data_IF_999851139337
#
_entry.id   IF_999851139337
#
_cell.length_a   1.000
_cell.length_b   1.000
_cell.length_c   1.000
_cell.angle_alpha   90.00
_cell.angle_beta   90.00
_cell.angle_gamma   90.00
#
_symmetry.space_group_name_H-M   'P 1'
#
loop_
_entity.id
_entity.type
_entity.pdbx_description
1 polymer ?
#
# COMPACT_ATOMS: atom_id res chain seq x y z
N UNK A 1 17.91 -6.05 31.30
CA UNK A 1 17.94 -5.52 29.95
C UNK A 1 17.23 -4.53 29.77
N UNK A 2 18.11 -3.84 29.15
CA UNK A 2 17.78 -2.07 29.27
C UNK A 2 16.26 -1.74 28.19
N UNK A 3 15.30 -1.99 28.73
CA UNK A 3 14.20 -1.14 27.35
C UNK A 3 14.30 -0.01 27.21
N UNK A 4 15.06 0.40 25.98
CA UNK A 4 15.27 1.97 25.41
C UNK A 4 14.04 2.44 25.38
N UNK A 5 13.06 3.58 26.22
CA UNK A 5 12.51 4.63 25.45
C UNK A 5 11.89 4.03 23.91
N UNK A 6 10.81 4.53 23.70
CA UNK A 6 10.63 4.13 22.00
C UNK A 6 11.15 5.55 21.44
N UNK A 7 11.46 5.33 20.64
CA UNK A 7 12.44 6.86 19.69
C UNK A 7 11.39 8.05 19.35
N UNK A 8 11.69 8.70 19.24
CA UNK A 8 10.33 9.76 18.94
C UNK A 8 10.43 9.43 17.07
N UNK A 9 9.27 10.24 17.11
CA UNK A 9 8.83 10.07 15.58
C UNK A 9 9.99 11.07 14.33
N UNK A 10 10.19 11.87 15.02
CA UNK A 10 11.10 12.89 14.47
C UNK A 10 12.59 11.70 14.17
N UNK A 11 12.91 11.15 15.14
CA UNK A 11 14.19 10.09 15.18
C UNK A 11 13.48 9.17 13.99
N UNK A 12 12.86 8.22 14.27
CA UNK A 12 12.15 7.60 13.36
C UNK A 12 12.29 7.72 11.81
N UNK A 13 11.96 8.91 11.47
CA UNK A 13 12.05 9.28 10.31
C UNK A 13 13.35 9.46 9.45
N UNK A 14 14.62 9.81 10.30
CA UNK A 14 15.36 10.12 9.85
C UNK A 14 16.47 8.87 9.63
N UNK A 15 16.24 7.79 11.06
CA UNK A 15 17.37 7.04 11.05
C UNK A 15 16.71 5.23 10.78
N UNK A 16 15.87 4.98 10.03
CA UNK A 16 14.95 3.87 9.78
C UNK A 16 15.46 2.63 9.01
N UNK A 17 16.34 3.59 8.32
CA UNK A 17 17.39 2.41 7.27
C UNK A 17 19.05 2.43 8.03
N UNK A 18 19.38 2.83 9.30
CA UNK A 18 20.49 2.92 10.02
C UNK A 18 20.46 1.19 10.79
N UNK A 19 19.78 0.37 10.30
CA UNK A 19 19.50 -0.59 10.95
C UNK A 19 20.18 -1.60 10.32
N UNK A 20 21.53 -1.84 9.68
CA UNK A 20 22.27 -3.11 8.86
C UNK A 20 23.93 -2.84 8.98
N UNK A 21 24.16 -4.26 8.96
CA UNK A 21 26.01 -4.17 9.44
C UNK A 21 26.28 -4.39 7.88
N UNK A 22 26.62 -3.11 7.13
CA UNK A 22 28.13 -3.37 6.22
C UNK A 22 28.97 -2.17 6.64
N UNK A 23 30.28 -2.90 6.47
CA UNK A 23 31.53 -1.80 6.75
C UNK A 23 31.64 -0.41 6.35
N UNK A 24 30.57 -0.31 5.16
CA UNK A 24 31.04 1.89 5.25
C UNK A 24 29.08 1.81 4.46
N UNK A 25 28.89 2.99 5.05
CA UNK A 25 27.29 3.17 4.83
C UNK A 25 27.83 4.84 4.56
N UNK A 26 26.82 5.26 3.52
CA UNK A 26 26.73 6.81 3.38
C UNK A 26 24.96 6.95 3.81
N UNK A 27 24.98 8.27 4.52
CA UNK A 27 23.73 8.96 5.11
C UNK A 27 22.42 8.22 4.19
N UNK A 28 22.57 8.42 3.02
CA UNK A 28 21.67 8.34 1.87
C UNK A 28 22.31 6.84 1.40
N UNK A 29 20.68 6.01 1.14
CA UNK A 29 20.31 4.71 0.67
C UNK A 29 21.19 4.67 -0.55
N UNK A 30 22.25 3.38 -0.73
CA UNK A 30 22.36 3.21 -2.43
C UNK A 30 20.94 2.84 -3.53
N UNK A 31 21.13 3.50 -4.31
CA UNK A 31 20.33 3.17 -5.69
C UNK A 31 20.75 2.30 -6.13
N UNK A 32 20.26 0.92 -5.96
CA UNK A 32 19.87 -0.17 -7.10
C UNK A 32 19.57 0.00 -8.18
N UNK A 33 19.78 -0.14 -9.41
CA UNK A 33 18.94 -0.04 -10.81
C UNK A 33 19.04 -1.46 -11.00
N UNK A 34 18.13 -1.89 -12.30
CA UNK A 34 18.55 -3.89 -12.48
C UNK A 34 16.97 -3.86 -12.84
N UNK A 35 16.93 -4.53 -13.83
CA UNK A 35 16.16 -5.62 -14.20
C UNK A 35 15.97 -6.90 -14.37
N UNK A 36 17.09 -7.34 -14.52
CA UNK A 36 17.39 -8.51 -14.02
C UNK A 36 18.11 -8.18 -12.85
N UNK A 37 18.00 -9.56 -12.15
CA UNK A 37 18.77 -10.23 -11.10
C UNK A 37 19.52 -11.45 -11.53
N UNK A 38 21.22 -11.31 -11.07
CA UNK A 38 21.81 -12.37 -11.45
C UNK A 38 21.78 -13.40 -10.47
N UNK A 39 21.90 -14.47 -10.16
CA UNK A 39 21.48 -15.47 -9.62
C UNK A 39 22.97 -16.48 -9.77
N UNK A 40 23.43 -16.74 -8.67
CA UNK A 40 24.88 -17.73 -8.48
C UNK A 40 24.70 -19.14 -9.18
N UNK A 41 23.04 -19.86 -9.21
CA UNK A 41 23.33 -20.55 -9.58
C UNK A 41 22.06 -21.29 -10.35
N UNK A 42 21.72 -21.80 -12.13
CA UNK A 42 20.51 -21.68 -12.45
C UNK A 42 19.62 -21.98 -12.00
N UNK A 43 19.55 -23.11 -11.09
CA UNK A 43 18.60 -23.91 -10.66
C UNK A 43 17.51 -22.70 -9.09
N UNK A 44 18.24 -21.80 -9.41
CA UNK A 44 17.68 -20.90 -8.06
C UNK A 44 16.85 -20.23 -8.78
N UNK A 45 16.43 -19.81 -10.22
CA UNK A 45 15.57 -19.28 -10.95
C UNK A 45 14.31 -19.90 -10.40
N UNK A 46 13.97 -21.15 -10.28
CA UNK A 46 12.68 -21.70 -10.19
C UNK A 46 13.05 -22.04 -8.43
N UNK A 47 13.10 -21.07 -7.41
CA UNK A 47 13.00 -20.87 -6.15
C UNK A 47 12.07 -19.72 -6.12
N UNK A 48 10.72 -19.64 -5.18
CA UNK A 48 9.70 -18.58 -5.38
C UNK A 48 10.22 -17.96 -4.11
N UNK A 49 11.06 -17.67 -3.30
CA UNK A 49 11.54 -17.36 -2.40
C UNK A 49 12.95 -16.77 -2.84
N UNK A 50 13.75 -16.59 -4.15
CA UNK A 50 14.38 -15.96 -4.59
C UNK A 50 13.56 -14.60 -5.90
N UNK A 51 14.34 -13.17 -5.55
CA UNK A 51 13.95 -12.65 -6.06
C UNK A 51 14.97 -12.67 -7.93
N UNK A 52 13.92 -12.67 -8.61
CA UNK A 52 14.49 -13.13 -9.62
C UNK A 52 14.78 -11.87 -10.87
N UNK A 53 13.79 -10.86 -10.56
CA UNK A 53 13.46 -9.27 -11.38
C UNK A 53 13.16 -8.37 -10.46
N UNK A 54 13.51 -7.03 -10.88
CA UNK A 54 13.62 -5.83 -10.37
C UNK A 54 12.29 -5.37 -10.02
N UNK A 55 11.25 -5.79 -10.68
CA UNK A 55 9.94 -5.77 -10.56
C UNK A 55 9.33 -5.73 -9.08
N UNK A 56 9.88 -6.66 -8.19
CA UNK A 56 10.01 -7.26 -7.16
C UNK A 56 10.42 -6.16 -5.98
N UNK A 57 10.93 -4.92 -6.73
CA UNK A 57 11.60 -3.76 -5.80
C UNK A 57 13.48 -4.63 -5.52
N UNK A 58 14.30 -3.66 -5.50
CA UNK A 58 15.45 -4.18 -5.04
C UNK A 58 15.92 -2.96 -3.85
N UNK A 59 17.23 -3.06 -3.29
CA UNK A 59 17.40 -3.10 -1.97
C UNK A 59 17.09 -1.15 -1.72
N UNK A 60 16.85 -0.22 -2.53
CA UNK A 60 15.93 0.58 -2.54
C UNK A 60 14.46 0.69 -1.92
N UNK A 61 14.11 -0.28 -2.53
CA UNK A 61 12.65 -0.02 -2.70
C UNK A 61 11.93 -1.11 -1.31
N UNK A 62 12.92 -2.14 -1.27
CA UNK A 62 12.79 -2.69 0.52
C UNK A 62 12.86 -2.10 1.64
N UNK A 63 13.78 -1.70 1.79
CA UNK A 63 14.47 -0.45 2.66
C UNK A 63 13.00 0.71 2.55
N UNK A 64 12.62 1.05 1.66
CA UNK A 64 11.37 2.11 1.47
C UNK A 64 10.20 1.63 1.86
N UNK A 65 9.77 0.34 1.31
CA UNK A 65 8.85 -0.48 1.94
C UNK A 65 8.68 -0.63 3.35
N UNK A 66 9.67 -1.25 4.02
CA UNK A 66 10.25 -1.54 5.31
C UNK A 66 10.24 -0.08 6.35
N UNK A 67 10.17 0.95 6.09
CA UNK A 67 10.20 2.37 6.46
C UNK A 67 8.63 2.71 6.59
N UNK A 68 7.98 2.63 5.45
CA UNK A 68 6.66 3.09 5.40
C UNK A 68 5.98 1.96 6.50
N UNK A 69 5.90 0.64 6.46
CA UNK A 69 5.32 -0.47 7.00
C UNK A 69 5.73 -0.36 8.36
N UNK A 70 6.95 0.24 8.96
CA UNK A 70 7.69 1.03 10.28
C UNK A 70 6.45 1.80 10.98
N UNK A 71 6.78 3.10 10.09
CA UNK A 71 5.94 4.28 10.30
C UNK A 71 4.03 4.10 10.44
N UNK A 72 3.46 2.92 9.87
CA UNK A 72 2.06 3.04 9.76
C UNK A 72 1.43 1.88 10.36
N UNK A 73 3.01 0.99 10.98
CA UNK A 73 2.48 0.12 12.22
C UNK A 73 1.97 -1.23 11.13
N UNK A 74 2.14 -0.86 10.46
CA UNK A 74 1.68 -1.90 8.99
C UNK A 74 2.90 -3.12 9.17
N UNK A 75 2.10 -4.70 8.93
CA UNK A 75 3.32 -5.63 8.78
C UNK A 75 4.08 -5.78 7.51
N UNK A 76 3.47 -4.90 6.13
CA UNK A 76 3.73 -5.25 4.94
C UNK A 76 3.46 -3.56 4.29
N UNK A 77 4.15 -3.36 3.38
CA UNK A 77 3.81 -1.62 2.29
C UNK A 77 4.48 -2.55 0.73
N UNK A 78 2.92 -2.52 -0.12
CA UNK A 78 3.45 -2.88 -1.61
C UNK A 78 3.62 -0.94 -2.40
N UNK A 79 4.76 -0.68 -2.96
CA UNK A 79 4.73 -0.22 -3.13
C UNK A 79 3.86 0.40 -4.86
N UNK A 80 3.55 1.46 -5.32
CA UNK A 80 3.04 1.66 -6.66
C UNK A 80 3.41 3.13 -7.00
N UNK A 81 3.21 3.28 -8.45
CA UNK A 81 3.97 4.62 -8.92
C UNK A 81 3.01 5.68 -8.70
N UNK A 82 1.93 5.70 -8.66
CA UNK A 82 0.99 6.89 -7.87
C UNK A 82 -0.08 6.65 -7.30
N UNK A 83 -0.46 7.77 -6.25
CA UNK A 83 -1.55 7.08 -5.24
C UNK A 83 -2.92 6.52 -5.82
N UNK A 84 -3.09 7.07 -7.39
CA UNK A 84 -4.69 6.37 -7.70
C UNK A 84 -3.90 4.79 -8.11
N UNK A 85 -3.19 4.94 -8.38
CA UNK A 85 -2.20 3.45 -8.78
C UNK A 85 -2.35 2.25 -7.37
N UNK A 86 -2.06 3.09 -6.32
CA UNK A 86 -2.45 2.51 -4.87
C UNK A 86 -3.83 2.38 -4.52
N UNK A 87 -4.95 2.78 -5.15
CA UNK A 87 -5.87 3.33 -4.59
C UNK A 87 -6.61 2.01 -5.26
N UNK A 88 -6.47 2.15 -6.86
CA UNK A 88 -6.95 1.36 -7.76
C UNK A 88 -6.70 -0.54 -7.42
N UNK A 89 -5.29 -0.52 -7.67
CA UNK A 89 -4.50 -2.07 -6.75
C UNK A 89 -5.08 -2.41 -5.91
N UNK A 90 -5.36 -1.60 -4.68
CA UNK A 90 -5.96 -1.98 -3.41
C UNK A 90 -7.47 -2.55 -3.59
N UNK A 91 -8.40 -1.92 -4.07
CA UNK A 91 -9.73 -2.20 -4.81
C UNK A 91 -9.76 -2.81 -5.50
N UNK A 92 -9.40 -3.18 -6.91
CA UNK A 92 -9.01 -4.46 -7.24
C UNK A 92 -8.50 -5.74 -6.62
N UNK A 93 -8.00 -5.81 -6.07
CA UNK A 93 -7.21 -6.62 -5.23
C UNK A 93 -8.09 -7.22 -4.33
N UNK A 94 -9.47 -6.60 -3.65
CA UNK A 94 -10.60 -7.07 -2.53
C UNK A 94 -11.66 -7.43 -3.08
N UNK A 95 -11.70 -7.04 -4.26
CA UNK A 95 -13.46 -7.02 -5.29
C UNK A 95 -13.22 -7.64 -6.22
N UNK A 96 -14.38 -8.27 -6.52
CA UNK A 96 -14.82 -8.94 -7.41
C UNK A 96 -16.36 -8.93 -8.10
N UNK A 97 -16.62 -9.70 -9.52
CA UNK A 97 -18.08 -9.53 -9.69
C UNK A 97 -19.14 -9.29 -9.36
N UNK A 98 -19.87 -8.66 -8.68
CA UNK A 98 -21.14 -8.72 -7.72
C UNK A 98 -20.66 -7.79 -6.21
N UNK A 99 -19.51 -7.38 -6.24
CA UNK A 99 -19.26 -7.16 -4.86
C UNK A 99 -19.70 -5.60 -4.96
N UNK A 100 -19.81 -4.76 -3.80
CA UNK A 100 -20.43 -3.27 -3.52
C UNK A 100 -19.28 -2.79 -2.99
N UNK A 101 -18.99 -1.47 -3.14
CA UNK A 101 -18.55 -0.41 -2.38
C UNK A 101 -19.04 0.61 -2.26
N UNK A 102 -19.02 0.80 -0.87
CA UNK A 102 -19.39 2.05 -0.01
C UNK A 102 -18.72 3.52 0.32
N UNK A 103 -18.52 4.31 -0.47
CA UNK A 103 -17.62 5.43 -0.33
C UNK A 103 -18.20 6.58 0.20
N UNK A 104 -17.13 7.45 0.69
CA UNK A 104 -18.09 8.57 0.69
C UNK A 104 -18.09 9.55 -0.34
N UNK A 105 -18.67 10.55 -0.53
CA UNK A 105 -19.09 11.39 -1.92
C UNK A 105 -18.03 12.23 -2.24
N UNK A 106 -17.16 12.44 -0.58
CA UNK A 106 -16.15 13.57 -0.93
C UNK A 106 -14.61 13.14 -1.57
N UNK A 107 -14.97 11.79 -2.26
CA UNK A 107 -14.15 11.35 -2.75
C UNK A 107 -13.00 11.84 -3.76
N UNK A 108 -11.67 11.80 -3.62
CA UNK A 108 -10.91 12.13 -4.82
C UNK A 108 -11.73 12.16 -6.21
N UNK A 109 -11.64 12.73 -7.28
CA UNK A 109 -12.36 13.32 -8.05
C UNK A 109 -11.87 11.90 -9.35
N UNK A 110 -10.61 11.41 -9.49
CA UNK A 110 -10.38 10.49 -10.20
C UNK A 110 -10.57 9.16 -9.70
N UNK A 111 -10.75 8.82 -8.36
CA UNK A 111 -10.71 7.47 -7.63
C UNK A 111 -12.40 7.59 -8.10
N UNK A 112 -13.31 8.73 -7.82
CA UNK A 112 -14.67 8.76 -8.39
C UNK A 112 -15.24 7.57 -9.94
N UNK A 113 -14.12 8.35 -10.88
CA UNK A 113 -13.94 8.24 -12.06
C UNK A 113 -13.81 6.47 -12.70
N UNK A 114 -13.25 6.48 -11.31
CA UNK A 114 -12.65 5.24 -11.67
C UNK A 114 -13.14 4.07 -10.87
N UNK A 115 -14.27 4.68 -9.91
CA UNK A 115 -15.46 3.79 -9.50
C UNK A 115 -17.24 3.55 -10.35
N UNK A 116 -17.06 5.17 -11.12
CA UNK A 116 -18.14 5.13 -12.33
C UNK A 116 -17.61 4.44 -13.19
N UNK A 117 -16.77 4.32 -14.19
CA UNK A 117 -16.05 3.66 -15.09
C UNK A 117 -15.64 2.40 -15.36
N UNK A 118 -14.23 2.09 -14.54
CA UNK A 118 -13.40 0.96 -14.75
C UNK A 118 -14.22 -0.45 -13.68
N UNK A 119 -14.24 0.31 -12.21
CA UNK A 119 -14.62 -0.84 -11.52
C UNK A 119 -15.73 -1.40 -11.50
N UNK A 120 -17.11 -0.17 -12.45
CA UNK A 120 -18.63 -1.03 -12.70
C UNK A 120 -18.39 -1.91 -13.63
N UNK A 121 -17.61 -1.30 -14.87
CA UNK A 121 -17.07 -2.43 -15.82
C UNK A 121 -16.90 -3.68 -15.29
N UNK A 122 -15.90 -3.49 -14.35
CA UNK A 122 -16.26 -5.03 -13.97
C UNK A 122 -17.01 -5.92 -13.03
N UNK A 123 -18.15 -4.99 -12.66
CA UNK A 123 -19.00 -5.52 -11.89
C UNK A 123 -19.62 -5.32 -10.86
N UNK A 124 -18.67 -4.70 -10.23
CA UNK A 124 -18.60 -3.81 -9.08
C UNK A 124 -19.26 -2.73 -9.01
N UNK A 125 -20.49 -2.33 -7.77
CA UNK A 125 -21.34 -1.30 -8.05
C UNK A 125 -20.72 -0.45 -6.67
N UNK A 126 -21.12 0.71 -6.50
CA UNK A 126 -21.03 2.12 -5.52
C UNK A 126 -22.07 2.61 -5.05
N UNK A 127 -21.81 2.19 -3.70
CA UNK A 127 -23.05 3.03 -3.27
C UNK A 127 -22.37 4.27 -2.21
N UNK A 128 -22.91 5.35 -2.25
CA UNK A 128 -22.58 6.55 -2.18
C UNK A 128 -22.77 7.33 -0.35
N UNK A 129 -22.16 7.87 0.02
CA UNK A 129 -23.07 7.81 1.66
C UNK A 129 -22.81 9.69 1.80
N UNK A 130 -23.08 10.54 2.43
CA UNK A 130 -22.55 11.71 3.09
C UNK A 130 -21.42 11.83 3.95
N UNK A 131 -20.48 12.66 3.81
CA UNK A 131 -19.29 12.81 4.57
C UNK A 131 -19.73 12.94 6.09
N UNK A 132 -21.29 13.41 6.30
CA UNK A 132 -21.98 13.83 7.66
C UNK A 132 -22.51 12.61 8.33
N UNK A 133 -22.59 10.96 7.48
CA UNK A 133 -22.72 10.05 8.02
C UNK A 133 -22.15 9.73 9.66
N UNK A 134 -23.06 8.89 10.32
CA UNK A 134 -22.58 8.79 11.36
C UNK A 134 -22.09 7.16 10.88
N UNK A 135 -21.42 6.12 12.06
CA UNK A 135 -21.17 4.98 11.85
C UNK A 135 -22.42 4.50 11.73
N UNK A 136 -23.70 4.45 12.79
CA UNK A 136 -25.07 4.10 12.60
C UNK A 136 -25.45 4.00 10.80
N UNK A 137 -25.09 5.45 10.23
CA UNK A 137 -25.81 5.53 9.03
C UNK A 137 -24.92 4.67 7.81
N UNK A 138 -23.60 4.70 8.08
CA UNK A 138 -22.81 3.54 7.10
C UNK A 138 -23.18 1.76 7.15
N UNK A 139 -23.49 1.63 8.51
CA UNK A 139 -23.49 0.52 8.50
C UNK A 139 -25.35 -0.17 8.38
N UNK A 140 -25.70 0.79 8.52
CA UNK A 140 -27.32 0.54 7.23
C UNK A 140 -27.10 0.53 6.24
N UNK A 141 -26.00 0.67 5.62
CA UNK A 141 -25.84 0.57 4.14
C UNK A 141 -25.37 -0.58 3.82
N UNK A 142 -24.61 -1.41 5.10
CA UNK A 142 -23.92 -2.43 4.67
C UNK A 142 -24.94 -3.84 3.99
N UNK A 143 -24.65 -4.08 2.88
CA UNK A 143 -25.84 -5.65 2.20
C UNK A 143 -24.43 -6.38 2.23
N UNK A 144 -25.02 -7.81 1.58
CA UNK A 144 -24.19 -9.08 1.53
C UNK A 144 -23.38 -8.95 1.04
N UNK A 145 -23.49 -8.01 -0.22
CA UNK A 145 -22.41 -8.19 -1.41
C UNK A 145 -21.63 -6.68 -1.04
N UNK A 146 -21.61 -6.11 0.22
CA UNK A 146 -20.49 -4.68 0.84
C UNK A 146 -19.09 -5.72 1.03
N UNK A 147 -18.13 -5.30 0.02
CA UNK A 147 -16.70 -5.76 0.64
C UNK A 147 -15.67 -4.96 0.78
N UNK A 148 -16.30 -3.44 0.48
CA UNK A 148 -15.41 -2.31 1.75
C UNK A 148 -15.72 -1.11 1.67
N UNK A 149 -15.39 -0.38 2.84
CA UNK A 149 -15.53 1.26 2.57
C UNK A 149 -14.67 1.91 2.81
N UNK A 150 -14.84 2.97 2.06
CA UNK A 150 -13.71 3.76 1.31
C UNK A 150 -14.19 5.10 1.93
N UNK A 151 -13.19 5.48 2.74
CA UNK A 151 -13.19 6.92 3.32
C UNK A 151 -12.26 7.47 2.63
N UNK A 152 -12.53 9.19 2.69
CA UNK A 152 -11.39 10.09 2.17
C UNK A 152 -11.66 11.11 3.39
N UNK A 153 -11.04 11.07 4.42
CA UNK A 153 -10.51 12.26 5.33
C UNK A 153 -10.51 13.82 4.70
N UNK A 154 -10.99 14.78 5.40
CA UNK A 154 -11.06 16.05 4.36
C UNK A 154 -9.66 16.69 4.79
N UNK A 155 -8.80 17.03 3.80
CA UNK A 155 -7.28 17.34 3.90
C UNK A 155 -8.03 18.90 4.62
N UNK A 156 -7.38 18.95 5.33
CA UNK A 156 -6.91 19.96 7.06
C UNK A 156 -7.20 20.98 6.28
#
# INVERSE_FOLDING_TARGET
>A
MSSASPRSLNTRLIASHADGATLRQTPAPAVQRGSTILLELARDIYDTSQQTYGRGGLTTHVLLRDMLAKLENADDVTLYPSGLAAITGAVLALTSAGDEVLAVDTIYGPTRRFFEGMLRRFGVTTCYFAPQSTAADIAGLITANTRLIFLNPPAL
#
